data_IF_906256730468
#
_entry.id   IF_906256730468
#
_cell.length_a   1.000
_cell.length_b   1.000
_cell.length_c   1.000
_cell.angle_alpha   90.00
_cell.angle_beta   90.00
_cell.angle_gamma   90.00
#
_symmetry.space_group_name_H-M   'P 1'
#
loop_
_entity.id
_entity.type
_entity.pdbx_description
1 polymer ?
#
# COMPACT_ATOMS: atom_id res chain seq x y z
N UNK A 1 -4.62 -29.00 11.47
CA UNK A 1 -4.76 -27.30 12.42
C UNK A 1 -6.34 -27.06 12.07
N UNK A 2 -7.20 -26.80 12.96
CA UNK A 2 -8.36 -26.34 12.22
C UNK A 2 -8.12 -24.78 11.92
N UNK A 3 -8.66 -24.20 10.75
CA UNK A 3 -8.75 -23.08 10.18
C UNK A 3 -8.87 -21.73 11.81
N UNK A 4 -9.71 -21.86 12.63
CA UNK A 4 -10.00 -20.84 13.69
C UNK A 4 -8.51 -20.75 14.49
N UNK A 5 -7.77 -22.00 14.40
CA UNK A 5 -6.81 -22.28 15.28
C UNK A 5 -5.60 -21.76 14.76
N UNK A 6 -5.32 -21.87 13.64
CA UNK A 6 -4.28 -20.90 13.14
C UNK A 6 -4.42 -19.27 13.08
N UNK A 7 -5.96 -18.80 12.77
CA UNK A 7 -6.30 -18.02 12.93
C UNK A 7 -6.09 -16.77 14.46
N UNK A 8 -6.58 -17.69 15.18
CA UNK A 8 -6.13 -17.38 16.80
C UNK A 8 -5.09 -17.68 16.96
N UNK A 9 -3.32 -18.50 16.90
CA UNK A 9 -2.57 -18.42 16.70
C UNK A 9 -1.76 -17.00 15.99
N UNK A 10 -2.03 -16.78 14.92
CA UNK A 10 -1.76 -15.88 14.00
C UNK A 10 -1.77 -14.40 14.86
N UNK A 11 -3.16 -14.01 15.16
CA UNK A 11 -3.53 -13.20 15.99
C UNK A 11 -3.01 -13.01 17.18
N UNK A 12 -2.73 -14.12 18.08
CA UNK A 12 -1.65 -13.87 19.06
C UNK A 12 -0.51 -13.59 18.94
N UNK A 13 0.31 -14.07 18.10
CA UNK A 13 1.11 -14.07 17.75
C UNK A 13 2.18 -12.42 17.46
N UNK A 14 0.79 -12.16 15.80
CA UNK A 14 1.00 -10.86 15.82
C UNK A 14 0.61 -9.32 16.64
N UNK A 15 -0.36 -9.76 17.26
CA UNK A 15 -0.90 -8.91 18.20
C UNK A 15 0.25 -8.81 19.41
N UNK A 16 0.84 -10.10 20.09
CA UNK A 16 1.64 -9.60 21.15
C UNK A 16 3.27 -9.17 20.35
N UNK A 17 3.56 -9.35 18.92
CA UNK A 17 4.65 -8.87 18.43
C UNK A 17 4.57 -7.01 18.25
N UNK A 18 3.13 -6.44 17.81
CA UNK A 18 3.07 -5.12 17.82
C UNK A 18 3.28 -4.71 19.01
N UNK A 19 2.44 -5.03 19.97
CA UNK A 19 2.75 -4.81 21.47
C UNK A 19 3.96 -4.35 21.88
N UNK A 20 5.22 -5.38 21.70
CA UNK A 20 6.41 -5.31 21.73
C UNK A 20 7.09 -4.61 20.83
N UNK A 21 6.71 -4.21 19.30
CA UNK A 21 7.17 -3.35 18.81
C UNK A 21 7.07 -1.84 19.10
N UNK A 22 5.65 -1.43 19.50
CA UNK A 22 5.17 -0.51 20.16
C UNK A 22 6.23 0.30 21.25
N UNK A 23 7.05 -0.93 22.41
CA UNK A 23 7.77 -0.48 23.48
C UNK A 23 9.12 -0.19 22.54
N UNK A 24 9.24 -0.72 21.56
CA UNK A 24 10.10 -0.14 20.50
C UNK A 24 10.62 1.09 19.83
N UNK A 25 9.07 1.67 19.36
CA UNK A 25 9.05 2.64 18.60
C UNK A 25 9.27 3.86 19.38
N UNK A 26 8.45 3.52 21.14
CA UNK A 26 8.57 4.55 21.78
C UNK A 26 9.95 4.69 22.22
N UNK A 27 10.59 3.90 22.65
CA UNK A 27 12.49 4.09 23.06
C UNK A 27 13.11 4.35 21.46
N UNK A 28 12.93 4.54 20.37
CA UNK A 28 13.01 5.29 19.16
C UNK A 28 12.74 6.62 18.95
N UNK A 29 11.69 6.66 19.50
CA UNK A 29 11.11 7.70 19.50
C UNK A 29 10.40 7.68 18.08
N UNK A 30 10.22 7.38 17.43
CA UNK A 30 9.80 7.20 16.07
C UNK A 30 8.69 5.98 15.59
N UNK A 31 7.31 6.32 15.53
CA UNK A 31 6.60 5.70 15.66
C UNK A 31 6.16 4.72 13.82
N UNK A 32 6.53 5.13 12.99
CA UNK A 32 6.84 5.38 11.67
C UNK A 32 7.44 3.80 11.14
N UNK A 33 7.78 3.06 12.44
CA UNK A 33 8.87 1.81 12.37
C UNK A 33 7.32 0.99 12.29
N UNK A 34 6.01 0.94 12.47
CA UNK A 34 4.99 0.20 12.65
C UNK A 34 4.71 0.15 11.20
N UNK A 35 4.66 0.94 10.14
CA UNK A 35 4.72 0.76 8.96
C UNK A 35 5.59 -0.18 7.72
N UNK A 36 6.69 -0.21 8.92
CA UNK A 36 8.27 -1.30 8.40
C UNK A 36 7.17 -2.72 8.58
N UNK A 37 7.55 -2.75 9.65
CA UNK A 37 6.70 -3.97 10.45
C UNK A 37 5.52 -4.52 9.77
N UNK A 38 4.59 -3.76 9.58
CA UNK A 38 3.13 -3.61 9.30
C UNK A 38 3.61 -4.23 7.25
N UNK A 39 4.01 -3.96 6.71
CA UNK A 39 4.58 -4.14 5.48
C UNK A 39 5.51 -5.89 5.57
N UNK A 40 6.19 -5.83 6.24
CA UNK A 40 7.15 -7.23 6.65
C UNK A 40 6.94 -8.47 7.10
N UNK A 41 5.31 -7.89 8.15
CA UNK A 41 4.68 -9.06 9.03
C UNK A 41 3.90 -9.51 7.99
N UNK A 42 3.11 -9.30 6.20
CA UNK A 42 2.61 -10.33 5.68
C UNK A 42 3.20 -11.64 5.27
N UNK A 43 5.21 -11.35 5.23
CA UNK A 43 5.39 -12.36 4.27
C UNK A 43 5.85 -13.40 5.57
N UNK A 44 5.72 -13.60 7.16
CA UNK A 44 6.18 -14.60 7.81
C UNK A 44 4.42 -15.44 7.82
N UNK A 45 3.80 -14.35 8.11
CA UNK A 45 2.65 -15.13 8.15
C UNK A 45 1.62 -15.63 6.90
N UNK A 46 2.15 -15.22 5.64
CA UNK A 46 1.83 -15.80 4.41
C UNK A 46 2.55 -17.28 4.53
N UNK A 47 4.10 -17.47 5.41
CA UNK A 47 4.43 -18.79 5.48
C UNK A 47 4.13 -19.08 6.13
N UNK A 48 3.31 -19.02 7.44
CA UNK A 48 2.95 -20.02 8.02
C UNK A 48 1.77 -20.28 7.95
N UNK A 49 1.03 -19.73 6.97
CA UNK A 49 -0.57 -20.17 6.70
C UNK A 49 -0.08 -21.40 5.39
N UNK A 50 1.01 -20.70 4.89
CA UNK A 50 1.68 -22.23 3.50
C UNK A 50 1.67 -23.08 4.33
N UNK A 51 2.66 -23.07 5.23
CA UNK A 51 3.12 -24.28 5.96
C UNK A 51 2.00 -24.81 6.64
N UNK A 52 1.18 -24.43 7.51
CA UNK A 52 0.25 -25.40 8.36
C UNK A 52 -1.41 -25.11 7.69
N UNK A 53 -1.42 -24.54 6.52
CA UNK A 53 -2.48 -24.62 5.77
C UNK A 53 -3.43 -26.02 5.05
N UNK A 54 -2.14 -26.88 4.66
CA UNK A 54 -2.64 -28.10 4.96
C UNK A 54 -3.41 -29.02 3.32
N UNK A 55 -3.36 -27.67 2.09
CA UNK A 55 -3.92 -27.84 0.98
C UNK A 55 -2.77 -28.04 0.24
N UNK A 56 -3.35 -27.72 -1.35
CA UNK A 56 -2.00 -28.72 -2.51
C UNK A 56 -0.77 -27.53 -2.14
N UNK A 57 0.01 -28.63 -2.44
CA UNK A 57 1.73 -28.03 -1.93
C UNK A 57 1.71 -26.99 -2.82
N UNK A 58 1.67 -27.12 -4.60
CA UNK A 58 1.81 -25.96 -5.60
C UNK A 58 1.29 -24.52 -5.33
N UNK A 59 -0.13 -24.52 -4.86
CA UNK A 59 -1.22 -23.17 -4.18
C UNK A 59 -0.42 -22.49 -3.09
N UNK A 60 -0.11 -23.79 -2.20
CA UNK A 60 0.49 -22.87 -1.19
C UNK A 60 1.83 -22.49 -1.44
N UNK A 61 2.37 -23.00 -2.19
CA UNK A 61 4.41 -22.04 -2.59
C UNK A 61 3.60 -21.18 -3.11
N UNK A 62 2.51 -21.01 -4.16
CA UNK A 62 2.80 -20.10 -4.99
C UNK A 62 1.70 -18.79 -4.19
N UNK A 63 0.73 -18.88 -3.47
CA UNK A 63 0.29 -17.69 -3.03
C UNK A 63 1.05 -17.11 -1.50
N UNK A 64 1.98 -18.02 -0.88
CA UNK A 64 3.45 -17.78 -0.31
C UNK A 64 3.78 -17.07 -0.87
N UNK A 65 4.82 -17.22 -1.86
CA UNK A 65 5.65 -17.10 -2.59
C UNK A 65 5.44 -14.96 -3.31
N UNK A 66 4.17 -15.27 -3.78
CA UNK A 66 3.03 -13.44 -4.31
C UNK A 66 3.13 -12.94 -2.66
N UNK A 67 2.94 -13.83 -1.90
CA UNK A 67 2.89 -12.43 -0.60
C UNK A 67 4.04 -12.38 -0.06
N UNK A 68 4.72 -12.95 -0.28
CA UNK A 68 6.15 -12.76 0.53
C UNK A 68 7.20 -12.04 -0.46
N UNK A 69 7.11 -12.12 -1.87
CA UNK A 69 7.96 -10.99 -2.94
C UNK A 69 7.42 -9.71 -2.42
N UNK A 70 5.78 -9.96 -2.51
CA UNK A 70 5.81 -8.19 -2.41
C UNK A 70 5.72 -7.96 -0.88
N UNK A 71 5.51 -8.47 -0.15
CA UNK A 71 5.59 -7.88 1.65
C UNK A 71 7.38 -7.39 1.51
N UNK A 72 8.50 -8.35 1.18
CA UNK A 72 9.75 -7.86 1.22
C UNK A 72 10.14 -6.73 0.24
N UNK A 73 9.21 -6.48 -0.75
CA UNK A 73 9.91 -5.26 -1.64
C UNK A 73 9.10 -4.04 -0.91
N UNK A 74 7.65 -4.26 -0.37
CA UNK A 74 6.74 -2.70 -0.29
C UNK A 74 7.59 -2.34 1.46
N UNK A 75 7.78 -3.66 2.36
CA UNK A 75 8.66 -3.50 3.58
C UNK A 75 9.98 -3.04 3.40
N UNK A 76 10.56 -3.63 2.66
CA UNK A 76 12.02 -2.86 2.08
C UNK A 76 12.44 -1.59 1.57
N UNK A 77 11.27 -1.43 0.97
CA UNK A 77 10.96 0.20 0.34
C UNK A 77 10.98 1.19 1.27
N UNK A 78 10.10 0.82 1.89
CA UNK A 78 9.82 1.78 3.63
C UNK A 78 10.65 1.66 4.50
N UNK A 79 11.48 0.45 4.64
CA UNK A 79 12.40 0.45 5.97
C UNK A 79 13.67 1.59 5.21
N UNK A 80 13.89 0.96 3.65
CA UNK A 80 15.07 2.41 3.48
C UNK A 80 14.56 3.98 3.91
N UNK A 81 13.14 3.98 3.78
CA UNK A 81 13.02 5.12 4.27
C UNK A 81 12.76 5.77 5.28
N UNK A 82 12.41 4.68 6.08
CA UNK A 82 12.55 5.20 7.33
C UNK A 82 13.23 4.87 8.50
N UNK A 83 14.41 3.99 8.36
CA UNK A 83 15.67 3.81 8.98
C UNK A 83 16.65 4.51 8.18
N UNK A 84 16.87 4.96 7.06
CA UNK A 84 17.58 5.97 6.74
C UNK A 84 17.43 7.32 7.51
N UNK A 85 16.31 7.83 8.03
CA UNK A 85 16.03 8.49 8.63
C UNK A 85 15.26 8.66 10.38
N UNK A 86 15.89 7.34 10.76
CA UNK A 86 15.55 7.38 12.17
C UNK A 86 15.15 8.45 13.03
N UNK A 87 15.85 9.41 12.76
CA UNK A 87 15.89 10.73 13.58
C UNK A 87 14.80 11.90 13.08
N UNK A 88 14.19 11.51 12.28
CA UNK A 88 13.17 12.43 11.80
C UNK A 88 11.91 11.77 11.73
N UNK A 89 11.08 11.51 12.21
CA UNK A 89 9.87 11.04 12.27
C UNK A 89 8.98 11.50 11.11
N UNK A 90 8.26 10.66 9.96
CA UNK A 90 7.49 10.70 9.12
C UNK A 90 6.33 11.93 9.66
N UNK A 91 6.33 12.66 8.28
CA UNK A 91 5.08 13.78 8.67
C UNK A 91 3.57 13.16 9.47
N UNK A 92 3.31 12.58 8.98
CA UNK A 92 2.36 11.85 9.27
C UNK A 92 2.10 11.42 10.94
N UNK A 93 2.88 10.82 11.11
CA UNK A 93 3.54 10.30 12.74
C UNK A 93 3.63 11.36 13.63
N UNK A 94 4.37 12.47 13.06
CA UNK A 94 4.24 14.27 13.68
C UNK A 94 2.62 14.64 14.13
N UNK A 95 1.81 14.70 12.82
CA UNK A 95 0.76 15.33 13.19
C UNK A 95 0.11 14.47 14.21
N UNK A 96 -0.06 13.20 14.00
CA UNK A 96 -0.75 12.43 15.14
C UNK A 96 0.03 12.71 16.49
N UNK A 97 1.19 12.91 17.08
CA UNK A 97 1.47 13.36 17.91
C UNK A 97 1.03 14.77 18.86
N UNK A 98 0.52 15.57 17.68
CA UNK A 98 -0.02 16.56 18.23
C UNK A 98 -1.31 16.53 18.41
N UNK A 99 -2.42 15.78 17.04
CA UNK A 99 -3.52 15.50 17.86
C UNK A 99 -4.17 14.97 18.92
N UNK A 100 -3.05 13.69 19.55
CA UNK A 100 -2.90 13.08 20.51
C UNK A 100 -2.18 13.35 21.71
N UNK A 101 -2.16 14.44 21.50
CA UNK A 101 -0.54 15.32 23.22
C UNK A 101 -1.24 14.42 23.86
N UNK A 102 -2.50 15.07 24.74
CA UNK A 102 -3.31 14.66 25.68
C UNK A 102 -3.17 12.86 26.25
N UNK A 103 -3.40 11.79 25.38
CA UNK A 103 -3.16 10.52 25.65
C UNK A 103 -2.59 9.57 24.69
N UNK A 104 -1.22 10.33 24.03
CA UNK A 104 -0.34 10.06 23.09
C UNK A 104 -0.10 8.45 23.12
N UNK A 105 0.48 7.77 24.46
CA UNK A 105 0.59 6.46 24.63
C UNK A 105 0.01 5.51 24.36
N UNK A 106 -1.26 6.18 24.92
CA UNK A 106 -2.55 5.23 25.00
C UNK A 106 -3.08 4.65 23.65
N UNK A 107 -3.30 5.84 22.67
CA UNK A 107 -3.60 6.04 21.18
C UNK A 107 -2.68 5.58 20.49
N UNK A 108 -1.18 5.55 20.62
CA UNK A 108 -0.69 4.81 19.70
C UNK A 108 -0.65 3.26 19.80
N UNK A 109 -0.81 3.33 20.98
CA UNK A 109 -0.86 1.72 21.52
C UNK A 109 -1.31 1.09 20.78
N UNK A 110 -2.90 1.99 21.24
CA UNK A 110 -4.08 1.27 20.04
C UNK A 110 -4.23 1.07 18.52
N UNK A 111 -3.56 2.13 18.10
CA UNK A 111 -3.36 2.21 16.88
C UNK A 111 -2.34 1.17 16.17
N UNK A 112 -1.35 1.16 16.79
CA UNK A 112 -0.50 -0.43 16.97
C UNK A 112 -1.14 -1.34 16.76
N UNK A 113 -2.32 -1.66 17.66
CA UNK A 113 -2.94 -3.39 18.10
C UNK A 113 -3.54 -3.47 16.77
N UNK A 114 -4.55 -2.07 16.54
CA UNK A 114 -5.44 -1.60 15.28
C UNK A 114 -4.53 -2.06 13.85
N UNK A 115 -2.97 -1.72 13.66
CA UNK A 115 -2.96 -1.91 12.33
C UNK A 115 -1.90 -3.95 12.87
N UNK A 116 -2.31 -4.14 13.76
CA UNK A 116 -2.23 -5.96 14.20
C UNK A 116 -2.89 -6.17 13.42
N UNK A 117 -4.08 -6.14 13.83
CA UNK A 117 -5.48 -6.98 13.27
C UNK A 117 -5.62 -6.17 11.63
N UNK A 118 -5.67 -5.67 11.39
CA UNK A 118 -5.57 -4.93 9.99
C UNK A 118 -4.71 -6.08 9.10
N UNK A 119 -3.72 -5.92 9.81
CA UNK A 119 -2.46 -7.17 8.86
C UNK A 119 -3.12 -8.68 8.89
N UNK A 120 -3.57 -9.26 10.06
CA UNK A 120 -4.18 -10.54 10.42
C UNK A 120 -5.46 -10.57 8.98
N UNK A 121 -6.38 -9.67 9.48
CA UNK A 121 -7.66 -9.31 9.00
C UNK A 121 -7.23 -10.00 6.98
N UNK A 122 -6.20 -8.82 6.45
CA UNK A 122 -5.69 -8.44 5.35
C UNK A 122 -5.37 -10.10 4.71
N UNK A 123 -4.65 -10.77 5.79
CA UNK A 123 -3.80 -11.91 5.20
C UNK A 123 -4.99 -12.86 4.94
N UNK A 124 -5.97 -13.28 5.75
CA UNK A 124 -7.05 -14.02 5.28
C UNK A 124 -7.03 -14.78 3.89
N UNK A 125 -6.96 -13.92 2.83
CA UNK A 125 -7.13 -14.72 1.76
C UNK A 125 -6.01 -15.77 1.61
N UNK A 126 -4.35 -15.75 1.95
CA UNK A 126 -3.71 -16.05 2.10
C UNK A 126 -3.71 -17.78 2.78
N UNK A 127 -4.45 -17.59 4.04
CA UNK A 127 -4.94 -18.71 4.63
C UNK A 127 -6.26 -19.49 4.04
N UNK A 128 -6.93 -18.95 3.20
CA UNK A 128 -8.09 -20.13 2.51
C UNK A 128 -7.39 -20.35 1.36
N UNK A 129 -6.37 -19.94 0.84
CA UNK A 129 -6.05 -20.14 -0.72
C UNK A 129 -4.93 -21.23 -0.11
N UNK A 130 -4.16 -21.13 0.83
CA UNK A 130 -3.07 -22.34 1.10
C UNK A 130 -4.33 -23.38 1.83
N UNK A 131 -5.54 -23.13 2.43
CA UNK A 131 -5.94 -24.36 2.41
C UNK A 131 -7.06 -25.38 1.83
N UNK A 132 -6.95 -24.85 0.36
CA UNK A 132 -7.84 -25.42 -0.84
C UNK A 132 -6.85 -26.83 -1.13
N UNK A 133 -7.45 -27.91 -0.90
CA UNK A 133 -6.98 -29.15 -1.41
C UNK A 133 -7.06 -29.53 -2.67
N UNK A 134 -7.39 -28.91 -3.30
CA UNK A 134 -7.94 -29.29 -5.02
C UNK A 134 -6.52 -29.41 -5.61
N UNK A 135 -5.84 -30.75 -6.40
CA UNK A 135 -4.51 -30.83 -6.69
C UNK A 135 -4.02 -30.55 -7.63
N UNK A 136 -4.47 -29.50 -8.52
CA UNK A 136 -4.22 -29.00 -9.82
C UNK A 136 -4.94 -27.18 -9.59
N UNK A 137 -4.33 -26.04 -10.19
CA UNK A 137 -4.39 -24.72 -10.49
C UNK A 137 -5.44 -24.08 -11.05
N UNK A 138 -6.36 -23.58 -10.96
CA UNK A 138 -7.95 -22.98 -11.50
C UNK A 138 -6.42 -22.29 -12.68
N UNK A 139 -7.33 -22.31 -13.44
CA UNK A 139 -7.22 -20.89 -14.49
C UNK A 139 -7.30 -19.73 -13.94
N UNK A 140 -8.89 -19.34 -13.28
CA UNK A 140 -8.34 -18.06 -12.39
C UNK A 140 -7.34 -17.64 -12.07
N UNK A 141 -6.40 -18.75 -10.82
CA UNK A 141 -5.61 -18.65 -10.38
C UNK A 141 -4.16 -18.32 -10.92
N UNK A 142 -3.51 -18.62 -12.05
CA UNK A 142 -2.58 -18.64 -13.54
C UNK A 142 -3.51 -16.85 -13.50
N UNK A 143 -4.43 -16.80 -14.07
CA UNK A 143 -4.70 -15.20 -14.29
C UNK A 143 -4.33 -14.30 -13.47
N UNK A 144 -5.01 -14.62 -12.08
CA UNK A 144 -4.82 -13.97 -10.69
C UNK A 144 -3.42 -13.52 -10.86
N UNK A 145 -2.28 -14.79 -10.60
CA UNK A 145 -0.77 -14.63 -10.58
C UNK A 145 -0.48 -13.99 -11.52
N UNK A 146 -0.55 -14.09 -12.83
CA UNK A 146 -0.26 -12.79 -14.15
C UNK A 146 -0.56 -11.58 -13.79
N UNK A 147 -1.71 -11.35 -13.00
CA UNK A 147 -2.49 -9.60 -12.73
C UNK A 147 -1.16 -9.10 -11.83
N UNK A 148 -1.10 -10.32 -10.72
CA UNK A 148 -0.14 -9.74 -9.64
C UNK A 148 1.35 -9.25 -10.09
N UNK A 149 1.92 -10.46 -10.81
CA UNK A 149 2.97 -9.84 -12.03
C UNK A 149 2.83 -8.68 -12.41
N UNK A 150 2.56 -8.20 -13.00
CA UNK A 150 1.89 -6.90 -13.51
C UNK A 150 1.98 -6.07 -12.89
N UNK A 151 0.92 -5.87 -11.61
CA UNK A 151 0.20 -5.12 -10.48
C UNK A 151 2.45 -4.96 -10.11
N UNK A 152 2.68 -5.57 -9.61
CA UNK A 152 4.40 -5.97 -9.12
C UNK A 152 5.11 -4.41 -9.53
N UNK A 153 5.15 -5.23 -10.79
CA UNK A 153 5.84 -4.76 -11.88
C UNK A 153 5.74 -3.23 -12.04
N UNK A 154 4.40 -2.74 -12.08
CA UNK A 154 4.00 -1.43 -12.24
C UNK A 154 3.94 -0.27 -10.89
N UNK A 155 3.49 -1.32 -9.94
CA UNK A 155 4.11 -0.34 -8.55
C UNK A 155 6.21 0.25 -8.61
N UNK A 156 6.31 -1.18 -8.82
CA UNK A 156 7.95 -1.17 -9.13
C UNK A 156 8.73 -0.19 -10.00
N UNK A 157 8.17 0.02 -10.80
CA UNK A 157 8.25 1.03 -11.83
C UNK A 157 8.07 2.72 -11.45
N UNK A 158 6.48 2.39 -10.97
CA UNK A 158 6.18 3.86 -10.30
C UNK A 158 6.98 4.59 -9.21
N UNK A 159 7.75 3.52 -8.39
CA UNK A 159 8.31 4.13 -7.14
C UNK A 159 9.89 4.24 -7.87
N UNK A 160 9.98 3.73 -8.65
CA UNK A 160 11.36 4.13 -9.15
C UNK A 160 11.53 5.20 -9.94
N UNK A 161 10.33 5.20 -10.76
CA UNK A 161 10.41 6.65 -11.46
C UNK A 161 10.25 8.13 -10.34
N UNK A 162 9.66 7.94 -9.69
CA UNK A 162 9.00 9.11 -8.63
C UNK A 162 10.92 9.26 -7.93
N UNK A 163 11.42 7.65 -7.41
CA UNK A 163 12.71 8.20 -7.07
C UNK A 163 13.86 8.68 -7.75
N UNK A 164 13.83 8.44 -9.31
CA UNK A 164 14.71 8.94 -9.85
C UNK A 164 14.76 10.89 -10.32
N UNK A 165 13.35 10.98 -10.47
CA UNK A 165 12.80 12.44 -10.32
C UNK A 165 13.44 13.10 -8.96
N UNK A 166 13.15 12.97 -7.82
CA UNK A 166 13.55 13.31 -7.07
C UNK A 166 14.85 13.56 -6.77
N UNK A 167 16.45 12.84 -7.13
CA UNK A 167 17.59 12.60 -7.16
C UNK A 167 17.94 13.52 -7.98
N UNK A 168 17.07 14.08 -9.25
CA UNK A 168 17.52 14.78 -10.03
C UNK A 168 17.49 16.47 -9.11
N UNK A 169 18.79 17.17 -8.93
CA UNK A 169 18.71 18.70 -8.71
C UNK A 169 17.81 19.58 -9.22
N UNK A 170 17.81 19.20 -10.78
CA UNK A 170 17.24 20.38 -11.83
C UNK A 170 15.50 19.94 -11.34
N UNK A 171 14.92 18.74 -10.68
CA UNK A 171 13.50 18.53 -10.32
C UNK A 171 13.29 19.31 -8.92
N UNK A 172 14.36 19.79 -8.29
CA UNK A 172 13.82 20.27 -6.65
C UNK A 172 12.78 21.39 -6.90
N UNK A 173 11.81 20.64 -6.08
CA UNK A 173 10.56 21.71 -5.80
C UNK A 173 9.36 21.56 -7.21
N UNK A 174 9.91 20.65 -8.39
CA UNK A 174 8.91 20.08 -9.35
C UNK A 174 7.92 18.95 -9.14
N UNK A 175 6.84 19.32 -9.72
CA UNK A 175 5.97 18.12 -9.90
C UNK A 175 6.24 17.05 -10.65
N UNK A 176 6.47 15.51 -10.63
CA UNK A 176 6.46 14.34 -11.30
C UNK A 176 5.58 13.80 -12.25
N UNK A 177 5.42 14.42 -13.28
CA UNK A 177 4.12 14.19 -14.18
C UNK A 177 4.72 14.04 -15.25
N UNK A 178 6.04 12.96 -15.73
CA UNK A 178 6.75 11.80 -16.58
C UNK A 178 6.19 10.29 -16.18
N UNK A 179 6.21 9.75 -17.32
CA UNK A 179 6.28 7.93 -16.99
C UNK A 179 4.71 7.60 -16.46
N UNK A 180 4.49 6.94 -15.68
CA UNK A 180 3.15 6.53 -15.54
C UNK A 180 2.77 7.68 -14.41
N UNK A 181 3.54 9.00 -13.71
CA UNK A 181 2.70 9.89 -12.91
C UNK A 181 2.88 10.59 -14.06
N UNK A 182 2.64 10.92 -15.29
CA UNK A 182 1.71 11.29 -16.37
C UNK A 182 0.23 10.81 -16.36
N UNK A 183 -0.15 10.13 -16.25
CA UNK A 183 -2.00 9.22 -16.21
C UNK A 183 -2.25 8.90 -15.19
N UNK A 184 -1.46 8.75 -13.87
CA UNK A 184 -1.92 9.15 -12.47
C UNK A 184 -0.99 9.59 -11.99
N UNK A 185 -1.76 10.77 -10.63
CA UNK A 185 -1.16 11.13 -9.76
C UNK A 185 -0.68 10.04 -8.41
N UNK A 186 -1.16 9.06 -8.81
CA UNK A 186 -0.65 7.85 -7.71
C UNK A 186 -0.98 5.94 -8.24
N UNK A 187 0.24 6.20 -9.21
CA UNK A 187 0.16 5.01 -10.46
C UNK A 187 0.38 4.06 -9.17
N UNK A 188 1.44 4.40 -8.06
CA UNK A 188 2.22 3.73 -7.98
C UNK A 188 0.80 2.65 -6.54
N UNK A 189 -0.02 3.52 -6.00
CA UNK A 189 -1.23 3.10 -5.20
C UNK A 189 -2.54 2.33 -6.08
N UNK A 190 -2.58 2.61 -7.23
CA UNK A 190 -3.34 2.10 -8.13
C UNK A 190 -2.73 0.52 -8.32
N UNK A 191 -1.57 0.48 -8.32
CA UNK A 191 -0.22 -0.98 -8.88
C UNK A 191 -0.46 -1.71 -6.90
N UNK A 192 -0.31 -0.68 -6.40
CA UNK A 192 -1.28 -1.89 -4.50
C UNK A 192 -2.25 -2.15 -4.85
N UNK A 193 -2.92 -1.48 -5.76
CA UNK A 193 -4.76 -2.07 -5.16
C UNK A 193 -5.00 -3.04 -6.34
N UNK A 194 -4.30 -3.05 -7.65
CA UNK A 194 -4.02 -4.12 -8.04
C UNK A 194 -3.75 -5.35 -7.81
N UNK A 195 -2.37 -5.16 -6.63
CA UNK A 195 -1.88 -6.40 -6.46
C UNK A 195 -3.19 -7.25 -4.89
N UNK A 196 -3.88 -6.74 -4.46
CA UNK A 196 -5.13 -6.82 -3.75
C UNK A 196 -5.86 -7.64 -4.80
N UNK A 197 -6.58 -6.78 -5.55
CA UNK A 197 -7.99 -7.50 -6.81
C UNK A 197 -6.75 -8.82 -6.77
N UNK A 198 -5.85 -9.30 -7.37
CA UNK A 198 -5.05 -10.42 -7.56
C UNK A 198 -5.06 -11.51 -6.81
N UNK A 199 -5.19 -11.18 -5.13
CA UNK A 199 -4.80 -12.03 -4.04
C UNK A 199 -6.77 -12.33 -3.87
N UNK A 200 -7.44 -11.14 -4.14
CA UNK A 200 -8.80 -11.51 -3.95
C UNK A 200 -8.92 -12.39 -5.04
N UNK A 201 -8.67 -12.80 -6.33
CA UNK A 201 -9.35 -13.11 -7.83
C UNK A 201 -8.79 -14.42 -7.64
N UNK A 202 -6.93 -14.98 -7.08
CA UNK A 202 -6.48 -16.23 -6.94
C UNK A 202 -7.42 -16.76 -6.08
N UNK A 203 -8.07 -16.45 -4.60
CA UNK A 203 -8.21 -17.12 -3.31
C UNK A 203 -10.06 -17.24 -3.79
N UNK A 204 -10.65 -16.85 -4.67
CA UNK A 204 -12.12 -17.37 -5.31
C UNK A 204 -12.26 -18.76 -6.08
N UNK A 205 -10.93 -19.29 -6.19
CA UNK A 205 -11.01 -20.29 -6.73
C UNK A 205 -10.86 -21.38 -5.54
N UNK A 206 -11.06 -20.99 -4.30
CA UNK A 206 -11.01 -21.94 -3.14
C UNK A 206 -12.47 -21.42 -2.84
N UNK A 207 -12.43 -23.09 -1.47
CA UNK A 207 -13.73 -22.57 -0.81
C UNK A 207 -13.78 -21.93 0.57
N UNK A 208 -14.87 -20.89 -0.06
CA UNK A 208 -15.39 -19.43 1.02
C UNK A 208 -14.32 -18.24 0.36
N UNK A 209 -13.86 -18.82 -1.16
CA UNK A 209 -12.46 -18.04 -1.36
C UNK A 209 -13.46 -16.71 -1.76
N UNK A 210 -14.62 -16.16 -1.72
CA UNK A 210 -15.95 -14.98 -2.14
C UNK A 210 -15.45 -13.78 -0.86
N UNK A 211 -15.38 -14.22 0.36
CA UNK A 211 -14.80 -13.67 1.57
C UNK A 211 -13.50 -12.69 1.11
N UNK A 212 -12.66 -13.39 0.05
CA UNK A 212 -11.39 -12.35 0.44
C UNK A 212 -11.71 -10.80 -0.53
N UNK A 213 -12.93 -10.64 -1.31
CA UNK A 213 -13.42 -9.56 -2.12
C UNK A 213 -13.40 -8.34 -0.71
N UNK A 214 -13.56 -8.63 0.23
CA UNK A 214 -13.46 -7.20 1.33
C UNK A 214 -11.94 -6.56 1.48
N UNK A 215 -10.77 -7.31 0.93
CA UNK A 215 -9.75 -6.92 1.00
C UNK A 215 -9.61 -6.03 0.10
N UNK A 216 -9.53 -6.01 -1.62
CA UNK A 216 -9.69 -4.84 -2.65
C UNK A 216 -10.61 -4.01 -1.98
N UNK A 217 -11.47 -4.22 -1.61
CA UNK A 217 -12.53 -2.77 -1.08
C UNK A 217 -12.17 -2.12 -0.12
N UNK A 218 -11.55 -3.16 1.26
CA UNK A 218 -10.67 -1.69 2.25
C UNK A 218 -9.55 -1.75 1.83
N UNK A 219 -8.53 -1.56 1.06
CA UNK A 219 -7.20 -1.30 0.81
C UNK A 219 -7.37 -0.30 -0.32
N UNK A 220 -8.93 -0.12 -1.00
CA UNK A 220 -9.34 0.79 -2.11
C UNK A 220 -9.94 2.04 -0.96
N UNK A 221 -10.39 1.92 0.55
CA UNK A 221 -10.93 2.60 1.26
C UNK A 221 -9.41 3.40 1.56
N UNK A 222 -8.91 2.68 2.59
CA UNK A 222 -7.47 3.05 3.17
C UNK A 222 -6.95 3.89 1.93
N UNK A 223 -6.24 3.04 0.88
CA UNK A 223 -5.77 4.06 -0.39
C UNK A 223 -6.39 5.59 -0.44
N UNK A 224 -7.42 5.81 -0.77
CA UNK A 224 -7.73 7.02 -1.36
C UNK A 224 -8.51 7.56 -0.17
N UNK A 225 -9.02 7.17 0.58
CA UNK A 225 -10.10 8.02 2.16
C UNK A 225 -9.17 8.47 3.28
N UNK A 226 -8.00 7.24 3.69
CA UNK A 226 -7.14 7.13 5.34
C UNK A 226 -6.37 7.89 5.01
N UNK A 227 -5.06 6.51 4.03
CA UNK A 227 -3.53 6.79 4.39
C UNK A 227 -3.08 7.16 3.24
N UNK A 228 -3.82 7.21 1.87
CA UNK A 228 -3.02 7.42 0.17
C UNK A 228 -3.37 8.41 0.16
N UNK A 229 -4.17 8.98 -0.96
CA UNK A 229 -4.40 9.91 -2.04
C UNK A 229 -4.87 11.23 -1.61
N UNK A 230 -5.60 11.40 -0.68
CA UNK A 230 -6.19 12.82 0.41
C UNK A 230 -4.65 13.12 1.22
N UNK A 231 -4.84 12.52 1.76
CA UNK A 231 -3.02 13.00 2.76
C UNK A 231 -2.03 13.26 2.04
N UNK A 232 -1.54 12.77 0.74
CA UNK A 232 -0.69 13.12 0.08
C UNK A 232 -0.78 14.13 -0.78
N UNK A 233 -1.74 14.47 -1.25
CA UNK A 233 -2.41 15.70 -2.06
C UNK A 233 -2.33 16.85 -1.34
N UNK A 234 -3.03 16.74 -0.14
CA UNK A 234 -3.34 18.11 0.68
C UNK A 234 -1.40 18.24 1.29
N UNK A 235 -0.38 17.58 1.38
CA UNK A 235 0.78 18.04 1.70
C UNK A 235 1.46 18.36 0.05
N UNK A 236 1.27 17.73 -0.72
CA UNK A 236 2.05 17.84 -2.05
C UNK A 236 1.33 19.64 -2.45
N UNK A 237 -0.17 19.77 -2.19
CA UNK A 237 -0.57 21.63 -2.23
C UNK A 237 -0.18 22.22 -1.63
N UNK A 238 0.23 21.97 -0.27
CA UNK A 238 0.88 22.89 0.88
C UNK A 238 2.33 23.46 0.06
N UNK A 239 2.73 22.12 0.07
CA UNK A 239 4.42 22.01 -0.32
C UNK A 239 5.10 22.48 -1.87
N UNK A 240 3.44 22.43 -2.61
CA UNK A 240 4.01 22.76 -4.15
C UNK A 240 3.41 24.08 -4.92
N UNK A 241 2.23 24.33 -4.21
CA UNK A 241 1.17 25.19 -4.44
C UNK A 241 0.13 25.43 -6.26
N UNK A 242 0.79 26.42 -6.69
CA UNK A 242 0.14 26.18 -8.31
C UNK A 242 0.33 25.02 -9.23
N UNK A 243 1.60 24.61 -9.40
CA UNK A 243 2.31 23.94 -9.81
C UNK A 243 1.65 22.50 -9.96
N UNK A 244 1.34 21.90 -8.60
CA UNK A 244 0.38 20.73 -8.26
C UNK A 244 -0.71 20.87 -8.12
N UNK A 245 -1.63 21.73 -8.79
CA UNK A 245 -2.98 22.36 -8.79
C UNK A 245 -3.11 21.97 -10.06
N UNK A 246 -2.35 22.82 -11.04
CA UNK A 246 -2.46 22.68 -12.39
C UNK A 246 -2.31 20.54 -12.61
N UNK A 247 -1.43 20.31 -11.93
CA UNK A 247 -1.24 18.76 -12.57
C UNK A 247 -2.51 18.11 -11.90
N UNK A 248 -3.33 18.53 -11.10
CA UNK A 248 -4.64 17.96 -10.11
C UNK A 248 -5.48 18.05 -11.31
N UNK A 249 -5.23 19.29 -12.48
CA UNK A 249 -6.68 19.93 -13.32
C UNK A 249 -6.68 18.54 -14.51
N UNK A 250 -5.04 18.18 -14.76
CA UNK A 250 -5.08 17.70 -16.40
C UNK A 250 -5.15 15.79 -15.82
N UNK A 251 -4.25 15.92 -14.67
CA UNK A 251 -4.34 14.64 -14.37
C UNK A 251 -5.12 13.29 -13.47
N UNK A 252 -5.67 12.15 -13.70
CA UNK A 252 -6.59 11.63 -12.51
C UNK A 252 -5.97 11.41 -11.52
N UNK A 253 -6.69 11.54 -10.33
CA UNK A 253 -6.14 11.15 -9.27
C UNK A 253 -5.59 9.93 -8.60
N UNK A 254 -6.40 9.11 -9.47
CA UNK A 254 -6.00 7.05 -8.76
C UNK A 254 -6.17 5.96 -10.12
N UNK A 255 -7.21 6.15 -11.16
CA UNK A 255 -6.64 5.28 -12.26
C UNK A 255 -6.12 5.94 -13.07
N UNK A 256 -5.61 5.34 -13.67
CA UNK A 256 -4.61 5.62 -15.43
C UNK A 256 -5.15 5.82 -16.30
N UNK A 257 -5.25 7.07 -16.65
CA UNK A 257 -6.14 7.72 -17.83
C UNK A 257 -5.18 8.70 -18.51
N UNK A 258 -5.74 9.48 -20.06
CA UNK A 258 -4.71 9.72 -20.85
C UNK A 258 -4.69 11.45 -20.21
N UNK A 259 -4.15 12.21 -19.84
CA UNK A 259 -3.76 13.90 -19.46
C UNK A 259 -5.20 14.38 -20.33
N UNK A 260 -5.92 15.25 -19.27
CA UNK A 260 -6.16 15.85 -20.46
C UNK A 260 -5.41 17.28 -21.00
N UNK A 261 -5.83 18.03 -22.19
CA UNK A 261 -4.90 18.89 -22.81
C UNK A 261 -4.68 20.33 -22.01
N UNK A 262 -3.89 20.90 -21.95
CA UNK A 262 -3.71 22.15 -21.18
C UNK A 262 -4.81 22.87 -21.93
N UNK A 263 -5.45 23.68 -20.84
CA UNK A 263 -6.41 24.90 -20.93
C UNK A 263 -5.50 25.95 -21.75
N UNK A 264 -5.63 26.24 -23.33
CA UNK A 264 -4.50 27.31 -23.48
C UNK A 264 -5.45 28.21 -22.77
N UNK A 265 -4.24 29.40 -22.63
CA UNK A 265 -4.84 30.71 -22.14
C UNK A 265 -4.76 31.55 -23.23
N UNK A 266 -6.59 31.09 -23.75
CA UNK A 266 -7.12 32.29 -24.86
C UNK A 266 -8.02 33.49 -23.81
N UNK A 267 -7.00 34.12 -23.23
CA UNK A 267 -7.39 35.53 -22.27
C UNK A 267 -5.99 36.71 -22.69
N UNK A 268 -5.99 36.96 -24.15
CA UNK A 268 -5.58 38.41 -24.21
C UNK A 268 -5.23 38.65 -25.91
N UNK A 269 -6.73 38.83 -26.65
CA UNK A 269 -6.15 39.84 -27.83
C UNK A 269 -7.47 40.14 -28.24
N UNK A 270 -8.46 40.76 -27.34
CA UNK A 270 -9.61 41.31 -27.70
C UNK A 270 -9.35 42.97 -27.46
N UNK A 271 -8.29 43.59 -27.25
CA UNK A 271 -8.73 44.92 -26.71
C UNK A 271 -7.59 45.92 -27.63
N UNK A 272 -6.94 45.70 -28.51
CA UNK A 272 -6.55 47.07 -29.05
C UNK A 272 -7.28 47.16 -30.89
N UNK A 273 -8.13 47.42 -31.12
CA UNK A 273 -9.00 48.37 -32.35
C UNK A 273 -10.33 48.95 -32.36
N UNK A 274 -10.06 49.60 -31.72
CA UNK A 274 -10.81 50.84 -32.58
C UNK A 274 -10.48 52.36 -32.05
N UNK A 275 -9.71 52.74 -33.24
CA UNK A 275 -9.62 54.49 -33.86
C UNK A 275 -10.83 54.52 -34.38
#
# INVERSE_FOLDING_TARGET
MSTIILLCLALAAVCSGFALLFLVARRLNNFGIVDVAWSLGFAPLAAFYGHFGGGAFSRRLLITTMAACWSLRLGGYLARRVLGHLKTEDGRYRQLRLDWAADLNVKMAQFFQFQALLLVALAVPFLLAARNPAPSLHPLEIAAAALWLFALFGETLADAQLAAFKRAPANRGRVCDSGLWRWSRHPNYFFEWLIWVAFALFTLASPWGWIALYCPALMLFFLLKVTGVSYTEDQLLRSKGEPYRRYQERTSAFMPWPPKPEASNQKSDTSSGSL
#
